data_IF_942857739471
#
_entry.id   IF_942857739471
#
_cell.length_a   1.000
_cell.length_b   1.000
_cell.length_c   1.000
_cell.angle_alpha   90.00
_cell.angle_beta   90.00
_cell.angle_gamma   90.00
#
_symmetry.space_group_name_H-M   'P 1'
#
loop_
_entity.id
_entity.type
_entity.pdbx_description
1 polymer ?
#
# COMPACT_ATOMS: atom_id res chain seq x y z
N UNK A 1 -44.77 54.72 -5.63
CA UNK A 1 -44.19 54.22 -4.63
C UNK A 1 -43.41 54.50 -3.45
N UNK A 2 -43.80 54.36 -2.11
CA UNK A 2 -43.10 54.45 -1.18
C UNK A 2 -41.71 54.27 -0.83
N UNK A 3 -40.79 55.05 -0.24
CA UNK A 3 -39.51 54.43 0.07
C UNK A 3 -39.71 53.14 0.84
N UNK A 4 -40.43 52.85 1.78
CA UNK A 4 -40.71 51.54 2.60
C UNK A 4 -40.84 50.25 1.08
N UNK A 5 -41.45 50.29 0.34
CA UNK A 5 -42.20 49.57 -0.87
C UNK A 5 -40.52 49.00 -1.57
N UNK A 6 -39.75 50.09 -1.93
CA UNK A 6 -38.57 49.80 -2.56
C UNK A 6 -37.75 49.30 -1.67
N UNK A 7 -38.19 49.18 -0.34
CA UNK A 7 -36.67 48.52 0.25
C UNK A 7 -37.57 47.45 0.75
N UNK A 8 -38.34 47.04 0.94
CA UNK A 8 -38.65 45.85 0.69
C UNK A 8 -38.75 44.86 -0.41
N UNK A 9 -39.19 45.46 -2.05
CA UNK A 9 -38.76 44.60 -2.80
C UNK A 9 -36.83 44.17 -2.64
N UNK A 10 -36.13 45.17 -2.79
CA UNK A 10 -35.01 44.88 -2.61
C UNK A 10 -34.55 43.94 -1.83
N UNK A 11 -34.62 43.70 -0.78
CA UNK A 11 -34.79 43.18 0.47
C UNK A 11 -35.14 41.19 0.11
N UNK A 12 -36.26 41.27 -0.85
CA UNK A 12 -37.13 40.21 -0.91
C UNK A 12 -35.80 39.63 -2.51
N UNK A 13 -35.62 40.78 -3.34
CA UNK A 13 -34.26 40.29 -4.57
C UNK A 13 -33.09 39.56 -4.11
N UNK A 14 -32.69 40.31 -2.69
CA UNK A 14 -31.43 40.31 -2.03
C UNK A 14 -31.42 38.54 -1.30
N UNK A 15 -32.27 38.21 -0.85
CA UNK A 15 -32.76 37.28 0.32
C UNK A 15 -32.98 36.19 -1.12
N UNK A 16 -33.63 36.01 -2.50
CA UNK A 16 -33.47 35.72 -3.47
C UNK A 16 -32.68 35.00 -4.09
N UNK A 17 -31.68 35.78 -4.36
CA UNK A 17 -30.10 35.70 -4.83
C UNK A 17 -29.23 34.66 -4.05
N UNK A 18 -29.09 35.57 -2.55
CA UNK A 18 -28.53 34.79 -1.78
C UNK A 18 -29.06 33.36 -1.53
N UNK A 19 -30.62 33.14 -1.62
CA UNK A 19 -31.15 31.43 -1.39
C UNK A 19 -30.28 30.86 -2.83
N UNK A 20 -30.16 31.78 -3.54
CA UNK A 20 -29.87 30.72 -5.47
C UNK A 20 -28.48 30.57 -5.15
N UNK A 21 -27.72 31.27 -4.82
CA UNK A 21 -26.21 31.39 -4.56
C UNK A 21 -25.53 30.29 -3.95
N UNK A 22 -26.57 29.88 -2.40
CA UNK A 22 -26.19 28.92 -1.72
C UNK A 22 -26.81 27.77 -2.32
N UNK A 23 -27.57 27.27 -3.11
CA UNK A 23 -28.10 26.14 -3.80
C UNK A 23 -26.98 25.60 -4.43
N UNK A 24 -26.89 27.22 -5.28
CA UNK A 24 -25.11 26.38 -6.31
C UNK A 24 -24.21 26.03 -5.63
N UNK A 25 -23.79 26.63 -4.74
CA UNK A 25 -22.72 26.33 -3.67
C UNK A 25 -22.96 24.69 -3.37
N UNK A 26 -23.85 24.58 -2.64
CA UNK A 26 -24.15 23.06 -2.53
C UNK A 26 -23.80 22.10 -3.47
N UNK A 27 -24.58 22.53 -4.88
CA UNK A 27 -24.53 21.61 -5.80
C UNK A 27 -22.74 21.49 -6.26
N UNK A 28 -22.24 22.00 -6.62
CA UNK A 28 -20.82 22.40 -6.19
C UNK A 28 -20.21 21.75 -5.47
N UNK A 29 -20.30 21.62 -4.18
CA UNK A 29 -19.59 21.27 -2.97
C UNK A 29 -19.88 19.31 -3.12
N UNK A 30 -21.28 19.65 -3.24
CA UNK A 30 -21.70 18.33 -3.70
C UNK A 30 -21.04 17.13 -4.95
N UNK A 31 -20.42 18.00 -5.97
CA UNK A 31 -19.60 17.17 -7.15
C UNK A 31 -18.48 17.30 -6.61
N UNK A 32 -17.56 18.30 -6.19
CA UNK A 32 -16.26 18.26 -6.06
C UNK A 32 -16.20 17.30 -4.74
N UNK A 33 -16.83 16.68 -3.79
CA UNK A 33 -16.99 15.93 -2.61
C UNK A 33 -16.95 14.37 -3.01
N UNK A 34 -17.81 14.06 -4.17
CA UNK A 34 -17.97 12.88 -5.43
C UNK A 34 -16.69 12.64 -5.70
N UNK A 35 -16.00 13.67 -6.55
CA UNK A 35 -15.00 13.96 -7.25
C UNK A 35 -14.09 13.35 -6.47
N UNK A 36 -13.82 13.96 -5.62
CA UNK A 36 -12.35 13.92 -4.25
C UNK A 36 -12.76 12.08 -4.06
N UNK A 37 -13.84 11.47 -3.70
CA UNK A 37 -14.11 10.33 -2.92
C UNK A 37 -14.04 9.74 -3.97
N UNK A 38 -13.95 9.84 -5.81
CA UNK A 38 -13.42 8.61 -6.56
C UNK A 38 -11.99 9.08 -6.67
N UNK A 39 -11.16 10.16 -6.49
CA UNK A 39 -10.05 10.16 -6.75
C UNK A 39 -9.08 9.52 -5.41
N UNK A 40 -9.98 9.36 -4.39
CA UNK A 40 -9.09 8.78 -2.94
C UNK A 40 -9.22 7.25 -3.52
N UNK A 41 -10.56 6.37 -3.90
CA UNK A 41 -10.24 5.28 -4.35
C UNK A 41 -9.18 5.19 -5.19
N UNK A 42 -9.06 5.88 -6.53
CA UNK A 42 -8.47 5.40 -7.99
C UNK A 42 -6.41 5.65 -6.37
N UNK A 43 -6.41 6.58 -5.62
CA UNK A 43 -5.42 6.75 -5.13
C UNK A 43 -4.97 5.48 -4.23
N UNK A 44 -5.95 4.79 -3.42
CA UNK A 44 -5.89 4.06 -2.57
C UNK A 44 -5.33 2.35 -3.82
N UNK A 45 -5.68 2.34 -4.81
CA UNK A 45 -5.69 1.09 -5.66
C UNK A 45 -3.88 1.63 -6.39
N UNK A 46 -3.80 2.86 -7.29
CA UNK A 46 -2.50 2.93 -7.74
C UNK A 46 -1.41 3.09 -6.18
N UNK A 47 -1.36 3.08 -4.95
CA UNK A 47 -0.84 2.67 -3.80
C UNK A 47 -0.31 1.80 -3.63
N UNK A 48 -1.41 0.61 -3.62
CA UNK A 48 -1.33 -0.60 -3.38
C UNK A 48 -0.35 -1.10 -4.58
N UNK A 49 -0.88 -1.31 -5.69
CA UNK A 49 -0.01 -1.24 -6.90
C UNK A 49 1.40 -1.42 -7.28
N UNK A 50 1.68 0.09 -6.42
CA UNK A 50 2.53 0.64 -6.65
C UNK A 50 3.74 -0.38 -5.26
N UNK A 51 3.19 -0.38 -4.38
CA UNK A 51 3.88 -1.05 -3.23
C UNK A 51 3.84 -2.41 -3.39
N UNK A 52 3.26 -3.17 -4.45
CA UNK A 52 3.47 -4.84 -5.05
C UNK A 52 4.68 -4.42 -5.92
N UNK A 53 4.96 -3.47 -6.77
CA UNK A 53 5.91 -2.94 -7.69
C UNK A 53 7.26 -3.09 -6.63
N UNK A 54 7.38 -2.11 -5.62
CA UNK A 54 8.34 -1.80 -4.90
C UNK A 54 9.11 -3.29 -4.18
N UNK A 55 7.86 -4.16 -4.13
CA UNK A 55 8.15 -5.89 -3.59
C UNK A 55 9.00 -6.13 -4.44
N UNK A 56 8.46 -5.99 -5.38
CA UNK A 56 9.30 -7.08 -6.23
C UNK A 56 10.47 -6.50 -6.70
N UNK A 57 10.73 -5.16 -7.02
CA UNK A 57 12.10 -4.85 -6.87
C UNK A 57 13.10 -5.30 -5.89
N UNK A 58 12.36 -5.13 -4.21
CA UNK A 58 13.48 -5.53 -3.20
C UNK A 58 13.54 -7.16 -3.37
N UNK A 59 12.74 -7.95 -3.65
CA UNK A 59 12.50 -9.44 -4.22
C UNK A 59 13.64 -9.67 -5.16
N UNK A 60 13.81 -8.88 -6.32
CA UNK A 60 15.02 -8.95 -7.40
C UNK A 60 16.46 -9.30 -7.05
N UNK A 61 16.90 -8.50 -5.80
CA UNK A 61 18.19 -8.33 -5.69
C UNK A 61 18.29 -9.35 -3.99
N UNK A 62 17.31 -10.23 -3.47
CA UNK A 62 17.73 -11.64 -2.88
C UNK A 62 17.76 -12.57 -3.56
N UNK A 63 18.63 -13.64 -2.79
CA UNK A 63 19.03 -15.17 -3.17
C UNK A 63 17.78 -15.52 -3.88
N UNK A 64 18.10 -16.60 -4.40
CA UNK A 64 16.93 -17.79 -5.42
C UNK A 64 16.26 -18.42 -4.03
N UNK A 65 17.13 -18.84 -3.18
CA UNK A 65 16.49 -19.21 -1.82
C UNK A 65 16.91 -19.08 -0.50
N UNK A 66 15.74 -18.78 0.35
CA UNK A 66 16.36 -17.65 2.01
C UNK A 66 16.98 -19.32 2.37
N UNK A 67 18.17 -18.85 3.26
CA UNK A 67 18.64 -19.52 4.13
C UNK A 67 18.45 -19.10 5.49
N UNK A 68 17.73 -19.63 6.49
CA UNK A 68 16.82 -19.20 7.60
C UNK A 68 18.00 -19.58 8.48
N UNK A 69 18.78 -20.67 8.51
CA UNK A 69 20.01 -20.47 9.28
C UNK A 69 20.92 -19.11 9.43
N UNK A 70 21.31 -18.85 8.30
CA UNK A 70 21.95 -17.86 8.23
C UNK A 70 21.70 -16.44 8.55
N UNK A 71 20.30 -16.14 8.18
CA UNK A 71 19.45 -15.27 8.73
C UNK A 71 18.92 -14.84 10.14
N UNK A 72 18.90 -15.82 10.44
CA UNK A 72 18.79 -16.20 11.88
C UNK A 72 20.25 -15.65 12.62
N UNK A 73 21.09 -16.01 12.28
CA UNK A 73 22.41 -15.71 12.97
C UNK A 73 23.07 -14.26 12.19
N UNK A 74 22.62 -14.01 11.45
CA UNK A 74 22.70 -12.15 10.84
C UNK A 74 22.09 -11.73 11.89
N UNK A 75 20.64 -11.77 11.99
CA UNK A 75 19.64 -10.79 13.07
C UNK A 75 20.20 -10.91 14.16
N UNK A 76 20.99 -12.58 15.31
CA UNK A 76 21.31 -12.19 16.41
C UNK A 76 22.63 -11.24 16.12
N UNK A 77 23.43 -10.64 15.28
CA UNK A 77 24.50 -10.49 14.94
C UNK A 77 24.32 -8.91 15.29
N UNK A 78 23.16 -8.82 14.61
CA UNK A 78 22.67 -7.38 14.60
C UNK A 78 21.72 -6.53 15.61
N UNK A 79 20.91 -7.66 16.55
CA UNK A 79 19.59 -7.29 17.41
C UNK A 79 20.41 -7.84 18.82
N UNK A 80 21.10 -8.96 18.76
CA UNK A 80 21.27 -9.63 19.66
C UNK A 80 22.45 -8.83 20.93
N UNK A 81 22.23 -9.30 22.00
CA UNK A 81 23.08 -8.62 23.40
C UNK A 81 24.71 -8.95 23.59
N UNK A 82 24.52 -10.31 23.38
CA UNK A 82 25.60 -11.85 23.54
C UNK A 82 26.38 -12.14 22.10
N UNK A 83 27.93 -11.82 22.32
CA UNK A 83 29.06 -12.06 21.74
C UNK A 83 28.99 -13.32 21.06
N UNK A 84 28.79 -14.45 21.55
CA UNK A 84 29.34 -16.11 21.54
C UNK A 84 29.12 -16.33 19.77
N UNK A 85 28.33 -16.29 19.08
CA UNK A 85 28.54 -16.32 17.95
C UNK A 85 29.30 -15.45 17.11
N UNK A 86 29.89 -14.27 17.73
CA UNK A 86 30.63 -13.41 16.94
C UNK A 86 32.05 -13.68 17.44
N UNK A 87 31.99 -14.18 18.36
CA UNK A 87 33.49 -14.75 18.95
C UNK A 87 34.11 -15.89 17.91
N UNK A 88 33.08 -17.13 17.07
CA UNK A 88 33.18 -18.16 16.05
C UNK A 88 33.55 -17.59 14.87
N UNK A 89 33.79 -16.72 14.51
CA UNK A 89 33.39 -15.76 13.19
C UNK A 89 34.18 -14.87 13.31
N UNK A 90 35.16 -14.84 11.90
CA UNK A 90 35.85 -13.50 11.41
C UNK A 90 34.98 -12.35 10.75
N UNK A 91 35.28 -11.55 10.91
CA UNK A 91 34.73 -9.86 10.60
C UNK A 91 34.36 -10.27 9.42
N UNK A 92 34.38 -10.69 8.34
CA UNK A 92 34.06 -10.55 6.88
C UNK A 92 33.25 -11.32 6.78
N UNK A 93 33.15 -12.70 7.74
CA UNK A 93 31.37 -13.06 7.44
C UNK A 93 30.69 -12.48 9.07
N UNK A 94 31.22 -12.06 9.82
CA UNK A 94 30.06 -11.48 10.50
C UNK A 94 29.12 -10.11 9.53
N UNK A 95 30.29 -9.16 8.86
CA UNK A 95 29.70 -8.45 7.71
C UNK A 95 28.62 -8.81 6.47
N UNK A 96 29.23 -9.93 6.09
CA UNK A 96 28.08 -10.60 5.29
C UNK A 96 26.79 -11.46 5.84
N UNK A 97 26.70 -11.72 7.18
CA UNK A 97 25.42 -12.12 7.72
C UNK A 97 24.90 -11.10 8.40
N UNK A 98 25.40 -9.54 8.67
CA UNK A 98 24.68 -9.14 8.53
C UNK A 98 24.41 -7.99 7.71
N UNK A 99 25.02 -8.47 6.13
CA UNK A 99 24.53 -7.31 5.38
C UNK A 99 22.90 -8.52 4.51
N UNK A 100 23.18 -9.42 5.08
CA UNK A 100 21.93 -10.78 4.57
C UNK A 100 20.83 -10.21 5.42
N UNK A 101 20.94 -9.95 6.80
CA UNK A 101 19.85 -9.95 7.79
C UNK A 101 19.18 -8.78 6.96
N UNK A 102 20.12 -7.33 6.80
CA UNK A 102 19.70 -5.83 6.38
C UNK A 102 18.77 -5.78 5.14
N UNK A 103 19.50 -6.37 4.03
CA UNK A 103 18.75 -6.73 3.01
C UNK A 103 17.38 -7.04 2.96
N UNK A 104 17.67 -8.25 4.13
CA UNK A 104 15.70 -9.53 4.30
C UNK A 104 15.03 -8.48 4.79
N UNK A 105 15.66 -7.85 6.02
CA UNK A 105 14.70 -6.35 6.66
C UNK A 105 13.83 -5.26 5.64
N UNK A 106 14.66 -5.26 4.42
CA UNK A 106 13.94 -4.53 3.52
C UNK A 106 12.84 -5.20 2.97
N UNK A 107 12.51 -6.55 2.46
CA UNK A 107 11.72 -7.39 1.81
C UNK A 107 10.81 -7.34 3.16
N UNK A 108 10.64 -7.58 4.60
CA UNK A 108 10.01 -7.40 5.43
C UNK A 108 9.43 -6.15 5.74
N UNK A 109 9.82 -5.10 5.25
CA UNK A 109 9.26 -3.86 5.38
C UNK A 109 8.29 -3.45 4.13
N UNK A 110 9.45 -3.81 2.97
CA UNK A 110 8.42 -3.76 1.99
C UNK A 110 6.89 -4.56 1.70
N UNK A 111 6.46 -6.10 2.28
CA UNK A 111 5.56 -6.62 2.75
C UNK A 111 4.61 -6.07 3.82
N UNK A 112 5.27 -5.59 4.89
CA UNK A 112 4.58 -4.47 5.65
C UNK A 112 3.71 -3.40 5.03
N UNK A 113 4.49 -2.86 3.84
CA UNK A 113 3.94 -1.66 3.07
C UNK A 113 2.68 -2.27 2.19
N UNK A 114 2.83 -3.37 1.54
CA UNK A 114 2.03 -3.91 0.65
C UNK A 114 1.02 -4.06 1.51
N UNK A 115 1.04 -4.87 3.08
CA UNK A 115 -0.01 -5.22 3.77
C UNK A 115 -0.97 -4.13 4.30
N UNK A 116 -0.05 -2.89 4.80
CA UNK A 116 -0.89 -1.70 4.85
C UNK A 116 -2.01 -1.17 3.94
N UNK A 117 -1.24 -1.19 2.66
CA UNK A 117 -1.99 -0.49 1.52
C UNK A 117 -3.14 -1.25 1.09
N UNK A 118 -3.07 -2.90 1.31
CA UNK A 118 -4.08 -3.64 1.09
C UNK A 118 -5.01 -3.36 2.30
N UNK A 119 -4.86 -3.29 3.61
CA UNK A 119 -5.63 -3.16 4.55
C UNK A 119 -6.46 -1.55 4.62
N UNK A 120 -5.95 -0.78 3.87
CA UNK A 120 -6.39 0.85 3.27
C UNK A 120 -7.44 0.52 1.67
N UNK A 121 -7.25 -0.66 1.31
CA UNK A 121 -7.84 -0.72 -0.22
C UNK A 121 -8.61 -2.08 -0.30
N UNK A 122 -9.07 -2.77 0.72
CA UNK A 122 -9.27 -3.99 1.10
C UNK A 122 -10.62 -4.45 0.72
N UNK A 123 -11.77 -3.52 0.95
CA UNK A 123 -13.19 -3.17 0.98
C UNK A 123 -13.17 -2.62 -0.53
N UNK A 124 -12.47 -2.64 -1.33
CA UNK A 124 -12.80 -2.00 -2.61
C UNK A 124 -12.42 -3.30 -3.71
N UNK A 125 -12.16 -4.53 -3.04
CA UNK A 125 -11.08 -5.74 -3.90
C UNK A 125 -12.05 -6.89 -3.42
N UNK A 126 -13.08 -6.71 -2.60
CA UNK A 126 -13.78 -8.28 -1.93
C UNK A 126 -14.59 -8.59 -2.93
N UNK A 127 -14.31 -10.35 -2.79
CA UNK A 127 -14.97 -10.84 -4.28
C UNK A 127 -14.17 -10.65 -4.96
N UNK A 128 -13.32 -9.90 -5.72
CA UNK A 128 -12.86 -9.85 -6.85
C UNK A 128 -11.08 -10.70 -7.12
N UNK A 129 -11.05 -10.97 -8.30
CA UNK A 129 -9.91 -11.80 -8.40
C UNK A 129 -8.55 -11.24 -7.94
N UNK A 130 -8.40 -9.75 -7.63
CA UNK A 130 -7.30 -9.42 -6.70
C UNK A 130 -7.38 -10.04 -5.72
N UNK A 131 -8.03 -10.18 -4.69
CA UNK A 131 -8.51 -10.38 -3.02
C UNK A 131 -7.87 -11.71 -3.18
N UNK A 132 -8.13 -12.79 -4.01
CA UNK A 132 -7.78 -14.25 -4.22
C UNK A 132 -6.20 -14.14 -4.72
N UNK A 133 -5.81 -13.33 -5.39
CA UNK A 133 -4.33 -13.07 -6.18
C UNK A 133 -3.56 -12.71 -4.80
N UNK A 134 -3.85 -11.85 -4.11
CA UNK A 134 -3.40 -11.42 -2.77
C UNK A 134 -2.95 -12.19 -1.69
N UNK A 135 -4.04 -13.03 -1.28
CA UNK A 135 -3.89 -13.87 -0.57
C UNK A 135 -2.71 -14.95 -0.81
N UNK A 136 -2.68 -15.34 -2.41
CA UNK A 136 -1.88 -15.90 -3.03
C UNK A 136 -0.38 -15.81 -2.64
N UNK A 137 0.32 -14.37 -2.44
CA UNK A 137 0.76 -13.80 -2.72
C UNK A 137 1.37 -13.74 -1.39
N UNK A 138 0.73 -13.50 0.18
CA UNK A 138 0.99 -13.67 1.45
C UNK A 138 1.86 -15.07 1.49
N UNK A 139 0.76 -16.47 1.41
CA UNK A 139 1.24 -17.82 1.56
C UNK A 139 2.77 -17.68 -0.13
N UNK A 140 3.04 -16.97 -0.87
CA UNK A 140 4.03 -17.45 -1.72
C UNK A 140 5.34 -16.22 -0.74
N UNK A 141 5.35 -14.84 -0.27
CA UNK A 141 5.72 -14.95 0.73
C UNK A 141 6.11 -15.27 1.46
N UNK A 142 5.61 -16.07 2.45
CA UNK A 142 5.85 -17.12 3.92
C UNK A 142 6.77 -19.04 3.27
N UNK A 143 6.29 -18.75 1.84
CA UNK A 143 6.97 -20.22 1.35
C UNK A 143 8.48 -19.72 1.41
N UNK A 144 8.65 -18.82 0.65
CA UNK A 144 9.94 -18.06 0.60
C UNK A 144 10.92 -17.71 1.03
N UNK A 145 9.76 -16.91 2.11
CA UNK A 145 10.72 -16.62 3.44
C UNK A 145 11.51 -17.70 4.43
N UNK A 146 10.35 -18.54 4.72
CA UNK A 146 10.96 -19.96 5.22
C UNK A 146 12.09 -20.82 4.45
N UNK A 147 12.41 -20.00 3.42
CA UNK A 147 13.54 -21.11 2.70
C UNK A 147 12.91 -22.83 1.93
N UNK A 148 11.19 -22.84 2.06
CA UNK A 148 10.41 -23.75 1.31
C UNK A 148 10.29 -24.06 -0.27
N UNK A 149 10.57 -22.63 -0.89
CA UNK A 149 10.05 -21.91 -2.15
C UNK A 149 11.15 -21.05 -2.62
N UNK A 150 11.26 -21.28 -3.83
CA UNK A 150 12.49 -19.82 -4.52
C UNK A 150 11.71 -18.90 -4.96
N UNK A 151 12.44 -17.60 -5.22
CA UNK A 151 12.20 -16.09 -5.27
C UNK A 151 11.47 -16.19 -6.88
N UNK A 152 11.44 -17.16 -7.64
CA UNK A 152 10.53 -17.43 -8.53
C UNK A 152 9.22 -17.44 -8.31
N UNK A 153 9.39 -18.60 -7.87
CA UNK A 153 8.20 -18.86 -7.01
C UNK A 153 6.77 -17.83 -6.43
N UNK A 154 7.94 -16.87 -5.43
CA UNK A 154 7.18 -15.67 -5.04
C UNK A 154 7.17 -14.33 -6.34
N UNK A 155 7.84 -14.57 -7.00
CA UNK A 155 7.96 -13.04 -8.23
C UNK A 155 6.78 -13.80 -9.17
N UNK A 156 6.79 -14.87 -9.30
CA UNK A 156 5.05 -15.43 -10.31
C UNK A 156 4.38 -14.70 -9.35
N UNK A 157 4.24 -14.96 -8.18
CA UNK A 157 2.70 -14.46 -7.72
C UNK A 157 2.81 -13.27 -7.71
N UNK A 158 3.52 -12.40 -7.38
CA UNK A 158 3.63 -10.50 -7.55
C UNK A 158 2.67 -10.37 -8.94
N UNK A 159 3.66 -11.25 -10.16
CA UNK A 159 3.38 -11.10 -11.30
C UNK A 159 2.11 -11.19 -11.94
N UNK A 160 1.07 -12.10 -11.11
CA UNK A 160 -0.05 -12.59 -11.97
C UNK A 160 -1.13 -11.38 -11.16
N UNK A 161 -0.27 -10.79 -10.12
CA UNK A 161 -1.52 -9.97 -9.56
C UNK A 161 -1.22 -8.33 -10.30
N UNK A 162 0.11 -8.16 -10.26
CA UNK A 162 0.70 -6.91 -10.94
C UNK A 162 0.04 -6.33 -12.32
N UNK A 163 0.08 -7.95 -13.32
CA UNK A 163 -0.88 -7.80 -14.35
C UNK A 163 -2.19 -7.37 -14.88
N UNK A 164 -2.96 -7.21 -13.85
CA UNK A 164 -4.43 -6.83 -13.63
C UNK A 164 -4.59 -5.43 -13.11
N UNK A 165 -5.38 -5.06 -14.11
CA UNK A 165 -5.64 -3.33 -13.89
C UNK A 165 -6.64 -3.12 -12.98
N UNK A 166 -6.11 -2.77 -12.09
CA UNK A 166 -6.63 -2.73 -10.90
C UNK A 166 -7.55 -1.50 -10.63
N UNK A 167 -6.93 -0.06 -11.57
CA UNK A 167 -7.64 0.67 -11.99
C UNK A 167 -9.50 1.08 -12.30
N UNK A 168 -9.70 -0.22 -13.36
CA UNK A 168 -10.85 -0.40 -13.76
C UNK A 168 -11.77 -1.84 -13.17
N UNK A 169 -10.52 -2.81 -12.20
CA UNK A 169 -11.93 -3.47 -11.17
C UNK A 169 -12.97 -2.72 -10.62
N UNK A 170 -14.29 -2.87 -11.05
CA UNK A 170 -15.51 -2.82 -9.99
C UNK A 170 -15.13 -2.54 -8.42
N UNK A 171 -15.24 -1.70 -7.89
CA UNK A 171 -15.51 -1.09 -6.93
C UNK A 171 -16.70 -1.72 -6.34
N UNK A 172 -16.71 -2.97 -5.62
CA UNK A 172 -17.98 -3.64 -4.68
C UNK A 172 -19.02 -2.49 -3.74
#
# INVERSE_FOLDING_TARGET
MTTSDVITLSGVIVSSVSAAASVATLLIAKSALSTWKAQEILKSKKDFKLALLEMKFVVLWLPETINVGHLMLGRDLLYGTQGEAREQLVDKQIKAFEGYAREFEKLEDAMQNCARLWFASEGLFKGTNVENLWEGIYKAYNEYTQGRQNQKFFISALDALLVIDMYFEPST
#
